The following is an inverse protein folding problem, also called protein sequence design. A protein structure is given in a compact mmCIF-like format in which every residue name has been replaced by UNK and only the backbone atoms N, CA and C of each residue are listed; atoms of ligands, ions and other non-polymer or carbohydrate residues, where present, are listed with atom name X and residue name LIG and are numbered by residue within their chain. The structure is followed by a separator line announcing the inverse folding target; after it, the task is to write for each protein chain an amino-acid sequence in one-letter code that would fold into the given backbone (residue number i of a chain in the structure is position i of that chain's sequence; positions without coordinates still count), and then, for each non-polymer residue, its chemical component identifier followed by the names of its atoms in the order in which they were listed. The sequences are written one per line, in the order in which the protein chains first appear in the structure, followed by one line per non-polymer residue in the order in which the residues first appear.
data_IF_422888849252
#
_entry.id   IF_422888849252
#
_cell.length_a   1.000
_cell.length_b   1.000
_cell.length_c   1.000
_cell.angle_alpha   90.00
_cell.angle_beta   90.00
_cell.angle_gamma   90.00
#
_symmetry.space_group_name_H-M   'P 1'
#
loop_
_entity.id
_entity.type
_entity.pdbx_description
1 polymer ?
#
# COMPACT_ATOMS: atom_id res chain seq x y z
N UNK A 1 6.74 -16.76 -8.21
CA UNK A 1 7.42 -16.04 -7.03
C UNK A 1 8.06 -14.79 -8.01
N UNK A 2 8.08 -13.62 -7.98
CA UNK A 2 8.49 -12.18 -8.21
C UNK A 2 9.26 -12.52 -7.62
N UNK A 3 10.95 -12.58 -7.82
CA UNK A 3 12.19 -12.49 -7.49
C UNK A 3 12.61 -11.06 -8.22
N UNK A 4 12.73 -9.55 -7.80
CA UNK A 4 13.73 -9.08 -8.24
C UNK A 4 15.34 -9.24 -8.64
N UNK A 5 16.01 -9.20 -9.09
CA UNK A 5 17.89 -9.19 -8.98
C UNK A 5 18.52 -8.85 -8.13
N UNK A 6 17.82 -7.92 -7.62
CA UNK A 6 18.90 -7.32 -6.16
C UNK A 6 17.78 -8.47 -4.76
N UNK A 7 17.45 -9.10 -5.21
CA UNK A 7 17.26 -10.18 -3.73
C UNK A 7 17.76 -11.33 -3.71
N UNK A 8 19.02 -11.77 -4.82
CA UNK A 8 18.97 -13.00 -4.77
C UNK A 8 20.63 -13.32 -4.24
N UNK A 9 20.91 -12.25 -3.49
CA UNK A 9 22.00 -12.35 -2.90
C UNK A 9 22.21 -11.68 -1.28
N UNK A 10 21.22 -10.39 -1.52
CA UNK A 10 21.29 -9.21 -0.69
C UNK A 10 19.91 -9.57 0.60
N UNK A 11 18.70 -10.34 -0.12
CA UNK A 11 17.49 -10.09 0.64
C UNK A 11 16.37 -11.26 0.23
N UNK A 12 16.68 -12.76 1.04
CA UNK A 12 16.15 -14.02 0.94
C UNK A 12 15.03 -13.69 2.10
N UNK A 13 13.77 -14.22 1.95
CA UNK A 13 12.97 -13.92 2.76
C UNK A 13 12.55 -15.76 2.81
N UNK A 14 12.76 -16.07 4.18
CA UNK A 14 12.83 -17.38 4.17
C UNK A 14 11.22 -17.74 5.58
N UNK A 15 10.36 -18.63 5.06
CA UNK A 15 9.37 -18.55 6.09
C UNK A 15 10.01 -20.24 6.45
N UNK A 16 9.94 -19.73 8.21
CA UNK A 16 10.55 -21.22 9.06
C UNK A 16 9.05 -21.78 9.69
N UNK A 17 9.06 -22.69 9.49
CA UNK A 17 7.49 -23.91 10.12
C UNK A 17 8.40 -25.24 10.84
N UNK A 18 8.59 -24.95 12.29
CA UNK A 18 9.37 -25.28 13.28
C UNK A 18 10.42 -25.40 13.08
N UNK A 19 11.06 -26.88 12.02
CA UNK A 19 12.89 -26.67 11.97
C UNK A 19 13.24 -26.51 10.58
N UNK A 20 12.27 -26.52 9.82
CA UNK A 20 12.13 -26.25 8.15
C UNK A 20 12.32 -24.97 7.84
N UNK A 21 12.85 -25.00 6.94
CA UNK A 21 13.38 -23.80 6.30
C UNK A 21 11.99 -23.63 5.03
N UNK A 22 10.78 -23.35 4.54
CA UNK A 22 10.27 -23.05 3.43
C UNK A 22 10.31 -21.76 2.42
N UNK A 23 10.47 -22.06 0.89
CA UNK A 23 10.61 -20.96 -0.12
C UNK A 23 9.09 -20.70 -0.37
N UNK A 24 7.97 -21.02 0.48
CA UNK A 24 7.00 -20.18 0.05
C UNK A 24 5.68 -20.28 1.32
N UNK A 25 5.43 -19.08 1.72
CA UNK A 25 4.11 -19.55 2.64
C UNK A 25 2.76 -19.93 1.72
N UNK A 26 2.08 -21.29 2.75
CA UNK A 26 1.07 -21.65 2.10
C UNK A 26 -0.42 -20.49 3.03
N UNK A 27 -1.20 -20.20 1.99
CA UNK A 27 -2.28 -19.66 2.53
C UNK A 27 -3.54 -20.18 2.56
N UNK A 28 -4.49 -19.70 2.65
CA UNK A 28 -6.25 -20.38 2.75
C UNK A 28 -6.43 -20.00 1.45
N UNK A 29 -7.32 -20.55 1.03
CA UNK A 29 -8.50 -20.75 -0.32
C UNK A 29 -8.95 -19.76 0.24
N UNK A 30 -8.45 -18.64 -0.94
CA UNK A 30 -8.90 -17.07 -0.80
C UNK A 30 -10.31 -17.31 -1.93
N UNK A 31 -11.36 -16.18 -1.94
CA UNK A 31 -12.06 -15.86 -3.18
C UNK A 31 -11.88 -14.76 -3.79
N UNK A 32 -11.43 -14.20 -4.46
CA UNK A 32 -11.30 -12.66 -5.26
C UNK A 32 -12.40 -12.17 -5.39
N UNK A 33 -12.71 -10.91 -4.86
CA UNK A 33 -13.43 -10.18 -4.59
C UNK A 33 -14.69 -10.40 -3.04
N UNK A 34 -14.68 -11.40 -2.82
CA UNK A 34 -15.35 -11.84 -1.18
C UNK A 34 -14.70 -11.75 -0.47
N UNK A 35 -13.60 -11.92 0.00
CA UNK A 35 -13.02 -11.42 1.24
C UNK A 35 -11.10 -10.77 1.53
N UNK A 36 -11.26 -10.09 2.28
CA UNK A 36 -10.30 -9.44 2.75
C UNK A 36 -9.08 -10.45 3.10
N UNK A 37 -8.01 -10.61 2.46
CA UNK A 37 -6.96 -11.23 3.20
C UNK A 37 -5.83 -10.50 3.96
N UNK A 38 -5.83 -10.63 5.07
CA UNK A 38 -4.78 -9.97 5.73
C UNK A 38 -3.63 -10.92 6.14
N UNK A 39 -2.09 -9.80 6.06
CA UNK A 39 -1.06 -11.01 6.12
C UNK A 39 -0.08 -10.31 7.52
N UNK A 40 -0.36 -10.94 8.68
CA UNK A 40 0.59 -10.01 9.48
C UNK A 40 2.35 -10.49 9.91
N UNK A 41 3.04 -9.65 10.22
CA UNK A 41 3.86 -9.89 10.20
C UNK A 41 4.36 -9.44 11.58
N UNK A 42 4.82 -10.44 12.44
CA UNK A 42 5.05 -9.96 14.05
C UNK A 42 6.82 -9.72 14.16
N UNK A 43 6.61 -9.26 15.31
CA UNK A 43 8.28 -9.06 16.38
C UNK A 43 8.85 -8.35 15.10
N UNK A 44 8.52 -7.41 14.89
CA UNK A 44 9.29 -6.69 13.31
C UNK A 44 10.11 -5.64 14.52
N UNK A 45 10.89 -5.13 13.88
CA UNK A 45 12.30 -3.93 14.57
C UNK A 45 12.33 -2.61 13.79
N UNK A 46 12.49 -1.68 14.46
CA UNK A 46 12.48 -0.94 14.03
C UNK A 46 13.58 -0.39 12.66
N UNK A 47 14.57 -1.84 12.70
CA UNK A 47 15.18 -1.82 11.26
C UNK A 47 14.06 -2.47 9.81
N UNK A 48 13.45 -3.04 10.43
CA UNK A 48 12.42 -3.84 9.35
C UNK A 48 11.47 -2.56 8.88
N UNK A 49 10.96 -1.61 9.75
CA UNK A 49 10.30 -0.46 9.64
C UNK A 49 10.50 0.56 8.22
N UNK A 50 12.35 0.67 8.63
CA UNK A 50 13.26 1.53 8.61
C UNK A 50 13.02 0.96 6.66
N UNK A 51 13.49 0.00 6.59
CA UNK A 51 12.96 -0.59 4.68
C UNK A 51 12.15 -0.24 4.52
N UNK A 52 10.82 -0.31 4.90
CA UNK A 52 9.57 -0.14 4.36
C UNK A 52 9.19 0.72 4.55
N UNK A 53 9.55 2.39 4.78
CA UNK A 53 9.29 3.45 4.80
C UNK A 53 9.93 4.05 3.85
N UNK A 54 9.57 5.55 3.63
CA UNK A 54 10.03 6.46 2.78
C UNK A 54 10.93 6.61 1.89
N UNK A 55 12.19 5.85 2.44
CA UNK A 55 13.02 5.61 1.72
C UNK A 55 12.95 4.89 0.40
N UNK A 56 12.32 3.89 0.70
CA UNK A 56 11.98 3.21 -0.76
C UNK A 56 10.92 3.36 -1.18
N UNK A 57 10.74 4.81 -1.02
CA UNK A 57 9.10 5.28 -1.54
C UNK A 57 7.53 4.79 -1.54
N UNK A 58 7.42 3.62 -0.20
CA UNK A 58 6.39 2.61 -0.17
C UNK A 58 5.62 3.20 0.74
N UNK A 59 6.17 4.02 1.79
CA UNK A 59 5.54 4.69 2.43
C UNK A 59 5.42 3.61 4.27
N UNK A 60 4.73 3.81 4.91
CA UNK A 60 4.73 2.91 6.34
C UNK A 60 3.45 1.68 5.89
N UNK A 61 3.37 0.82 6.51
CA UNK A 61 2.47 -0.41 6.53
C UNK A 61 1.54 0.30 7.53
N UNK A 62 0.01 -0.54 7.59
CA UNK A 62 -0.49 -0.52 8.67
C UNK A 62 -0.29 -0.85 10.07
N UNK A 63 -0.29 -0.37 10.95
CA UNK A 63 0.87 -1.08 12.38
C UNK A 63 -0.81 -1.55 13.53
N UNK A 64 -0.80 -2.42 14.14
CA UNK A 64 -1.53 -2.38 15.37
C UNK A 64 -0.59 -3.34 16.58
N UNK A 65 -1.04 -2.62 17.92
CA UNK A 65 -0.48 -3.47 18.48
C UNK A 65 -0.96 -4.78 19.10
N UNK A 66 -0.90 -5.58 19.32
CA UNK A 66 -1.45 -6.76 19.80
C UNK A 66 -0.84 -7.15 21.12
N UNK A 67 -1.62 -7.74 22.21
CA UNK A 67 -1.49 -8.49 23.28
C UNK A 67 -2.42 -9.40 23.84
N UNK A 68 -1.96 -10.49 24.15
CA UNK A 68 -3.02 -11.35 25.07
C UNK A 68 -3.63 -11.26 26.42
N UNK A 69 -5.15 -10.75 26.23
CA UNK A 69 -5.60 -11.00 27.82
C UNK A 69 -6.70 -11.69 27.71
N UNK A 70 -6.53 -12.90 28.94
CA UNK A 70 -7.17 -13.90 28.86
C UNK A 70 -7.19 -14.98 27.90
N UNK A 71 -5.56 -14.92 27.20
CA UNK A 71 -5.76 -15.86 25.99
C UNK A 71 -6.40 -15.29 24.85
N UNK A 72 -7.27 -14.32 24.56
CA UNK A 72 -7.29 -13.81 23.56
C UNK A 72 -6.78 -12.72 23.36
N UNK A 73 -6.74 -12.24 22.16
CA UNK A 73 -6.05 -11.28 21.31
C UNK A 73 -6.58 -9.89 21.55
N UNK A 74 -6.37 -9.08 21.85
CA UNK A 74 -6.58 -7.20 22.33
C UNK A 74 -5.79 -6.54 21.22
N UNK A 75 -6.70 -5.50 20.09
CA UNK A 75 -5.87 -4.83 19.50
C UNK A 75 -5.44 -3.52 20.15
N UNK A 76 -4.21 -3.09 20.05
CA UNK A 76 -4.47 -1.81 20.66
C UNK A 76 -3.39 -0.63 19.91
N UNK A 77 -3.49 0.76 19.60
CA UNK A 77 -2.25 1.46 18.88
C UNK A 77 -2.51 1.27 17.42
N UNK A 78 -3.90 1.21 17.06
CA UNK A 78 -3.50 0.79 15.15
C UNK A 78 -3.24 2.61 14.75
N UNK A 79 -2.29 2.16 14.07
CA UNK A 79 -1.99 3.30 13.12
C UNK A 79 -2.46 2.55 11.70
N UNK A 80 -2.79 4.48 10.82
CA UNK A 80 -2.51 3.70 9.73
C UNK A 80 -1.37 4.11 8.91
N UNK A 81 -1.30 3.55 8.28
CA UNK A 81 0.15 3.97 7.38
C UNK A 81 -0.15 4.80 6.16
N UNK A 82 1.03 5.13 5.44
CA UNK A 82 0.79 6.55 4.82
C UNK A 82 0.05 5.83 3.08
N UNK A 83 -0.52 7.36 2.92
CA UNK A 83 -0.89 7.46 1.60
C UNK A 83 -0.19 8.05 0.18
N UNK A 84 -0.46 7.29 -1.11
CA UNK A 84 0.27 8.15 -1.95
C UNK A 84 0.42 9.61 -1.79
N UNK A 85 -0.35 10.72 -1.52
CA UNK A 85 -0.50 12.03 -1.50
C UNK A 85 0.65 12.03 0.04
N UNK A 86 0.85 11.13 0.99
CA UNK A 86 2.20 11.43 1.81
C UNK A 86 3.37 10.87 1.55
N UNK A 87 3.42 9.79 0.39
CA UNK A 87 4.69 9.89 0.39
C UNK A 87 5.19 10.99 -1.02
N UNK A 88 4.23 11.15 -1.87
CA UNK A 88 4.42 12.37 -2.77
C UNK A 88 5.44 13.56 -1.76
N UNK A 89 4.15 13.94 -1.06
CA UNK A 89 4.41 15.00 -0.02
C UNK A 89 5.99 14.95 0.49
N UNK A 90 6.50 13.85 0.58
CA UNK A 90 8.25 13.69 0.87
C UNK A 90 8.80 14.24 -0.02
N UNK A 91 8.62 13.71 -0.93
CA UNK A 91 9.49 14.01 -2.25
C UNK A 91 9.07 15.12 -3.33
N UNK A 92 8.53 16.45 -1.70
CA UNK A 92 8.46 17.61 -2.92
C UNK A 92 6.92 17.65 -3.88
N UNK A 93 6.52 16.52 -4.24
CA UNK A 93 5.65 16.98 -4.80
C UNK A 93 4.50 17.55 -3.92
N UNK A 94 3.41 18.78 -4.70
CA UNK A 94 2.25 18.77 -3.91
C UNK A 94 0.56 17.72 -4.51
N UNK A 95 0.24 17.43 -4.05
CA UNK A 95 -0.90 16.75 -4.66
C UNK A 95 -1.87 17.32 -4.73
N UNK A 96 -2.13 19.06 -4.35
CA UNK A 96 -3.14 19.71 -4.61
C UNK A 96 -2.59 20.18 -6.10
N UNK A 97 -1.93 20.76 -6.04
CA UNK A 97 -1.21 21.02 -7.05
C UNK A 97 -1.08 20.22 -8.70
N UNK A 98 -0.97 18.55 -8.08
CA UNK A 98 -1.26 17.47 -9.39
C UNK A 98 -2.64 17.68 -9.51
N UNK A 99 -3.51 17.83 -8.40
CA UNK A 99 -5.08 17.41 -9.01
C UNK A 99 -5.09 18.79 -9.59
N UNK A 100 -4.85 19.91 -9.66
CA UNK A 100 -5.26 21.21 -10.27
C UNK A 100 -4.63 20.71 -11.52
N UNK A 101 -3.77 20.04 -11.95
CA UNK A 101 -2.72 19.93 -13.09
C UNK A 101 -3.60 19.27 -14.11
N UNK A 102 -3.90 18.16 -13.72
CA UNK A 102 -5.28 16.80 -14.10
C UNK A 102 -6.48 17.50 -14.44
N UNK A 103 -7.16 18.41 -13.46
CA UNK A 103 -8.12 19.20 -13.60
C UNK A 103 -7.74 20.07 -15.09
N UNK A 104 -7.38 20.85 -15.04
CA UNK A 104 -7.05 21.43 -16.19
C UNK A 104 -6.78 20.74 -18.02
N UNK A 105 -6.28 19.79 -17.65
CA UNK A 105 -5.70 18.79 -18.85
C UNK A 105 -7.37 17.79 -19.19
N UNK A 106 -8.14 17.17 -17.96
CA UNK A 106 -8.99 17.10 -18.43
C UNK A 106 -10.77 18.26 -18.66
N UNK A 107 -10.05 19.40 -18.13
CA UNK A 107 -11.15 20.29 -19.23
C UNK A 107 -10.91 20.47 -20.31
N UNK A 108 -9.30 20.71 -20.92
CA UNK A 108 -9.12 20.97 -22.19
C UNK A 108 -9.56 19.71 -23.05
N UNK A 109 -9.59 18.14 -22.77
CA UNK A 109 -9.99 17.06 -23.22
C UNK A 109 -11.19 17.52 -23.64
N UNK A 110 -12.47 17.50 -22.37
CA UNK A 110 -13.65 17.64 -22.70
C UNK A 110 -13.69 19.50 -23.69
N UNK A 111 -12.60 20.25 -24.02
CA UNK A 111 -13.17 21.51 -24.77
C UNK A 111 -12.66 20.86 -26.20
N UNK A 112 -11.76 19.84 -26.47
CA UNK A 112 -11.04 19.41 -27.60
C UNK A 112 -12.30 18.27 -28.10
N UNK A 113 -13.39 17.81 -27.00
CA UNK A 113 -14.16 16.84 -27.92
C UNK A 113 -13.95 15.65 -27.51
N UNK A 114 -12.64 15.27 -26.97
CA UNK A 114 -12.30 13.89 -26.71
C UNK A 114 -13.03 12.66 -25.68
N UNK A 115 -13.21 13.94 -24.22
CA UNK A 115 -14.45 13.05 -23.10
C UNK A 115 -15.46 14.32 -23.01
N UNK A 116 -16.39 13.44 -22.38
CA UNK A 116 -17.31 14.14 -21.99
C UNK A 116 -17.13 14.80 -20.86
N UNK A 117 -18.21 15.97 -19.86
CA UNK A 117 -17.78 16.04 -18.77
C UNK A 117 -18.54 15.11 -17.73
N UNK A 118 -19.02 13.90 -18.29
CA UNK A 118 -19.07 12.66 -17.01
C UNK A 118 -18.25 12.06 -16.94
N UNK A 119 -17.40 11.78 -17.84
CA UNK A 119 -16.14 11.16 -17.80
C UNK A 119 -14.97 11.80 -17.23
N UNK A 120 -14.94 13.37 -17.46
CA UNK A 120 -14.00 14.50 -16.98
C UNK A 120 -14.34 13.70 -15.09
N UNK A 121 -15.47 14.14 -14.60
CA UNK A 121 -16.10 14.13 -13.26
C UNK A 121 -15.28 12.56 -12.91
N UNK A 122 -15.55 11.85 -13.74
CA UNK A 122 -15.33 10.26 -13.02
C UNK A 122 -13.67 10.13 -13.02
N UNK A 123 -12.84 10.45 -13.99
CA UNK A 123 -11.32 10.37 -14.16
C UNK A 123 -10.80 11.34 -12.92
N UNK A 124 -11.77 12.37 -12.52
CA UNK A 124 -11.30 13.60 -11.39
C UNK A 124 -11.47 12.40 -9.89
N UNK A 125 -12.72 12.03 -9.61
CA UNK A 125 -12.97 11.04 -8.85
C UNK A 125 -11.93 9.56 -8.53
N UNK A 126 -11.38 9.14 -9.57
CA UNK A 126 -10.54 8.00 -9.66
C UNK A 126 -9.51 8.40 -8.64
N UNK A 127 -8.72 9.88 -9.57
CA UNK A 127 -7.42 10.21 -9.36
C UNK A 127 -7.32 10.48 -7.74
N UNK A 128 -8.40 11.54 -7.59
CA UNK A 128 -8.38 11.49 -5.94
C UNK A 128 -8.43 10.53 -5.27
N UNK A 129 -9.16 9.73 -5.77
CA UNK A 129 -9.40 8.30 -4.80
C UNK A 129 -7.82 7.62 -4.75
N UNK A 130 -7.22 7.17 -5.98
CA UNK A 130 -5.56 6.88 -6.43
C UNK A 130 -4.70 7.77 -5.23
N UNK A 131 -4.80 8.98 -4.86
CA UNK A 131 -3.88 9.99 -4.00
C UNK A 131 -4.25 9.74 -2.61
N UNK A 132 -5.46 9.25 -2.57
CA UNK A 132 -5.50 8.90 -0.72
C UNK A 132 -5.90 7.31 -0.68
N UNK A 133 -4.98 6.46 -1.61
CA UNK A 133 -5.22 5.30 -1.47
C UNK A 133 -4.09 5.05 -0.30
N UNK A 134 -4.12 3.63 -0.24
CA UNK A 134 -2.62 3.61 0.60
C UNK A 134 -1.59 2.67 0.08
N UNK A 135 -0.47 3.22 -0.07
CA UNK A 135 0.80 2.78 -1.01
C UNK A 135 1.06 1.33 -1.03
N UNK A 136 0.64 0.47 -0.66
CA UNK A 136 0.44 -0.80 -0.57
C UNK A 136 -0.79 -1.57 -1.56
N UNK A 137 -0.86 -2.72 -2.60
CA UNK A 137 -1.87 -3.16 -2.77
C UNK A 137 -2.77 -3.29 -2.02
N UNK A 138 -4.22 -3.06 -2.53
CA UNK A 138 -5.42 -3.64 -2.13
C UNK A 138 -6.30 -3.32 -2.87
N UNK A 139 -6.82 -4.76 -3.40
CA UNK A 139 -7.77 -5.23 -4.10
C UNK A 139 -9.13 -4.10 -3.97
#
# INVERSE_FOLDING_TARGET
QSRGLGDVYKRQDHFIDREDVATALPLHAIKPGEDDYYIGVFLVGAYQETLGDLHNLLGDTNVVGVHLEGGRPVYTHEVEGDTVADVLSYVEYDPKELINKFRTFAEQAVADGKISPSERRRALEVFRSGLNGYTYYEL
#
